data_IF_155333991944
#
_entry.id   IF_155333991944
#
_cell.length_a   1.000
_cell.length_b   1.000
_cell.length_c   1.000
_cell.angle_alpha   90.00
_cell.angle_beta   90.00
_cell.angle_gamma   90.00
#
_symmetry.space_group_name_H-M   'P 1'
#
loop_
_entity.id
_entity.type
_entity.pdbx_description
1 polymer ?
#
# COMPACT_ATOMS: atom_id res chain seq x y z
N UNK A 1 -2.36 24.87 -30.94
CA UNK A 1 -3.96 24.27 -30.75
C UNK A 1 -3.31 23.21 -29.88
N UNK A 2 -3.40 23.28 -28.54
CA UNK A 2 -2.55 21.67 -27.99
C UNK A 2 -3.71 20.86 -27.71
N UNK A 3 -3.82 19.47 -28.14
CA UNK A 3 -4.22 18.29 -27.85
C UNK A 3 -3.90 18.46 -26.67
N UNK A 4 -5.08 18.37 -25.43
CA UNK A 4 -5.45 18.08 -24.01
C UNK A 4 -5.02 16.46 -23.69
N UNK A 5 -4.00 16.32 -23.19
CA UNK A 5 -3.69 15.02 -22.50
C UNK A 5 -4.94 14.22 -21.33
N UNK A 6 -5.56 13.59 -22.08
CA UNK A 6 -6.66 13.09 -21.10
C UNK A 6 -6.29 11.61 -21.03
N UNK A 7 -4.83 11.26 -20.78
CA UNK A 7 -4.49 9.79 -20.16
C UNK A 7 -5.50 10.04 -18.76
N UNK A 8 -6.22 9.22 -18.84
CA UNK A 8 -6.82 8.64 -17.50
C UNK A 8 -6.10 7.75 -16.97
N UNK A 9 -5.31 8.01 -15.95
CA UNK A 9 -4.15 7.81 -15.59
C UNK A 9 -5.09 6.14 -14.33
N UNK A 10 -5.09 5.08 -14.82
CA UNK A 10 -5.43 3.73 -14.51
C UNK A 10 -4.18 3.27 -13.74
N UNK A 11 -4.34 3.38 -12.55
CA UNK A 11 -3.30 2.47 -11.49
C UNK A 11 -2.52 1.47 -12.56
N UNK A 12 -1.34 1.42 -12.67
CA UNK A 12 -0.52 0.46 -13.12
C UNK A 12 -0.09 -0.50 -12.28
N UNK A 13 -0.95 -1.78 -11.90
CA UNK A 13 -0.51 -2.86 -10.96
C UNK A 13 0.44 -3.67 -11.91
N UNK A 14 1.65 -3.77 -11.41
CA UNK A 14 2.75 -4.94 -12.00
C UNK A 14 3.26 -6.21 -10.81
N UNK A 15 3.71 -7.16 -11.25
CA UNK A 15 4.60 -8.20 -10.60
C UNK A 15 5.66 -8.32 -10.98
N UNK A 16 6.40 -9.00 -10.29
CA UNK A 16 7.88 -8.97 -10.41
C UNK A 16 7.81 -10.59 -10.96
N UNK A 17 8.67 -10.62 -11.93
CA UNK A 17 9.09 -11.62 -12.90
C UNK A 17 9.06 -13.26 -11.97
N UNK A 18 9.56 -12.97 -10.65
CA UNK A 18 9.81 -14.09 -9.90
C UNK A 18 8.22 -14.79 -9.32
N UNK A 19 7.66 -13.59 -9.06
CA UNK A 19 6.27 -14.28 -8.44
C UNK A 19 5.43 -15.13 -9.16
N UNK A 20 5.31 -16.49 -8.94
CA UNK A 20 4.79 -17.45 -9.14
C UNK A 20 3.28 -17.83 -8.47
N UNK A 21 2.10 -17.99 -9.04
CA UNK A 21 0.98 -18.16 -8.58
C UNK A 21 1.00 -17.21 -7.00
N UNK A 22 0.95 -15.71 -6.82
CA UNK A 22 0.58 -15.42 -5.42
C UNK A 22 -0.94 -15.55 -4.85
N UNK A 23 -0.96 -16.12 -3.41
CA UNK A 23 -2.29 -15.70 -3.03
C UNK A 23 -3.28 -14.76 -3.09
N UNK A 24 -4.54 -15.08 -3.55
CA UNK A 24 -5.80 -14.40 -4.01
C UNK A 24 -5.89 -13.05 -3.20
N UNK A 25 -5.56 -12.79 -1.89
CA UNK A 25 -5.19 -11.75 -1.00
C UNK A 25 -4.27 -10.47 -2.00
N UNK A 26 -3.02 -11.47 -2.33
CA UNK A 26 -2.26 -10.29 -2.81
C UNK A 26 -3.02 -9.01 -3.86
N UNK A 27 -4.32 -10.01 -4.89
CA UNK A 27 -4.52 -9.42 -5.83
C UNK A 27 -5.84 -8.33 -4.75
N UNK A 28 -6.24 -9.05 -4.01
CA UNK A 28 -7.66 -8.37 -3.47
C UNK A 28 -6.82 -7.10 -3.10
N UNK A 29 -5.37 -7.25 -2.22
CA UNK A 29 -4.67 -5.70 -1.91
C UNK A 29 -4.82 -5.00 -2.84
N UNK A 30 -3.86 -5.36 -3.61
CA UNK A 30 -3.38 -4.81 -4.85
C UNK A 30 -4.54 -3.60 -5.80
N UNK A 31 -5.64 -4.89 -6.25
CA UNK A 31 -6.95 -3.83 -6.54
C UNK A 31 -7.92 -2.91 -5.65
N UNK A 32 -7.76 -2.86 -4.49
CA UNK A 32 -8.41 -1.93 -3.53
C UNK A 32 -7.51 -0.34 -3.48
N UNK A 33 -6.10 -0.87 -3.60
CA UNK A 33 -5.00 0.26 -3.51
C UNK A 33 -5.34 0.97 -4.93
N UNK A 34 -5.81 0.26 -5.41
CA UNK A 34 -5.98 0.93 -7.23
C UNK A 34 -7.08 2.04 -7.21
N UNK A 35 -8.27 1.45 -6.49
CA UNK A 35 -9.05 2.04 -6.65
C UNK A 35 -8.83 3.80 -5.62
N UNK A 36 -7.34 4.53 -5.31
CA UNK A 36 -6.89 5.39 -4.28
C UNK A 36 -6.23 5.90 -5.35
N UNK A 37 -7.31 6.92 -5.92
CA UNK A 37 -7.04 8.29 -6.93
C UNK A 37 -4.79 8.59 -6.95
N UNK A 38 -4.50 8.97 -5.98
CA UNK A 38 -2.97 9.43 -6.30
C UNK A 38 -2.06 7.89 -6.15
N UNK A 39 -2.23 6.85 -6.22
CA UNK A 39 -1.48 5.50 -5.76
C UNK A 39 -1.44 5.25 -7.48
N UNK A 40 -0.53 5.50 -8.15
CA UNK A 40 -0.33 5.41 -9.53
C UNK A 40 0.55 4.47 -10.04
N UNK A 41 1.28 3.81 -8.69
CA UNK A 41 2.36 2.44 -8.77
C UNK A 41 2.30 1.54 -8.16
N UNK A 42 1.53 -0.01 -8.16
CA UNK A 42 1.00 -0.91 -7.55
C UNK A 42 2.25 -2.13 -7.75
N UNK A 43 3.22 -2.70 -6.89
CA UNK A 43 3.91 -3.95 -7.21
C UNK A 43 4.11 -5.07 -6.34
N UNK A 44 3.31 -6.08 -7.02
CA UNK A 44 3.36 -7.24 -6.44
C UNK A 44 5.06 -7.90 -5.95
N UNK A 45 5.13 -8.11 -5.28
CA UNK A 45 6.50 -9.21 -5.14
C UNK A 45 6.19 -10.51 -4.15
N UNK A 46 7.28 -11.54 -4.50
CA UNK A 46 7.06 -12.28 -3.42
C UNK A 46 7.02 -12.12 -1.77
N UNK A 47 5.89 -12.13 -1.19
CA UNK A 47 6.06 -11.70 0.64
C UNK A 47 5.61 -10.09 0.61
N UNK A 48 5.10 -9.64 -0.44
CA UNK A 48 4.84 -8.02 -0.20
C UNK A 48 4.06 -7.26 -1.10
N UNK A 49 3.74 -6.19 -1.20
CA UNK A 49 2.93 -5.53 -2.16
C UNK A 49 3.56 -4.06 -1.45
N UNK A 50 4.31 -2.93 -2.81
CA UNK A 50 4.67 -1.76 -2.67
C UNK A 50 3.35 -1.13 -3.50
N UNK A 51 3.06 0.06 -2.63
CA UNK A 51 2.05 1.11 -3.70
C UNK A 51 2.50 2.47 -3.63
N UNK A 52 2.78 3.64 -4.66
CA UNK A 52 3.09 4.98 -4.43
C UNK A 52 2.69 5.39 -5.34
N UNK A 53 2.54 6.67 -5.51
CA UNK A 53 2.14 7.83 -6.58
C UNK A 53 3.60 8.11 -6.92
N UNK A 54 5.31 7.64 -6.82
CA UNK A 54 6.46 7.91 -7.18
C UNK A 54 6.62 6.25 -7.63
N UNK A 55 7.49 6.72 -8.48
CA UNK A 55 8.74 5.49 -8.50
C UNK A 55 10.06 6.08 -8.45
N UNK A 56 10.93 4.63 -8.07
CA UNK A 56 12.30 5.31 -7.82
C UNK A 56 13.04 5.59 -9.08
N UNK A 57 14.21 6.61 -9.25
CA UNK A 57 14.44 6.96 -10.29
C UNK A 57 15.46 6.74 -10.32
N UNK A 58 16.93 6.07 -9.62
CA UNK A 58 17.95 5.79 -9.22
C UNK A 58 18.41 4.02 -9.36
N UNK A 59 17.08 3.82 -9.97
CA UNK A 59 17.25 2.22 -9.77
C UNK A 59 17.50 1.67 -11.55
N UNK A 60 17.92 0.23 -11.63
CA UNK A 60 17.47 -0.53 -13.21
C UNK A 60 16.75 -1.40 -12.85
N UNK A 61 16.00 -1.16 -12.02
CA UNK A 61 14.21 -1.40 -11.76
C UNK A 61 13.55 -0.55 -11.18
N UNK A 62 12.80 0.11 -11.82
CA UNK A 62 11.75 1.15 -10.88
C UNK A 62 10.73 0.48 -10.04
N UNK A 63 11.14 0.88 -8.61
CA UNK A 63 10.08 0.33 -7.46
C UNK A 63 9.23 1.71 -7.07
N UNK A 64 8.11 1.50 -6.59
CA UNK A 64 7.09 2.02 -5.69
C UNK A 64 8.05 2.73 -4.43
N UNK A 65 8.07 4.06 -4.55
CA UNK A 65 8.57 4.75 -3.09
C UNK A 65 7.70 4.96 -1.81
N UNK A 66 8.03 4.21 -0.95
CA UNK A 66 7.27 3.83 0.28
C UNK A 66 8.27 4.48 1.76
N UNK A 67 9.52 5.20 1.41
CA UNK A 67 10.49 5.80 2.33
C UNK A 67 9.54 6.84 3.23
N UNK A 68 9.01 6.12 4.58
CA UNK A 68 8.74 7.12 5.66
C UNK A 68 9.50 8.83 5.57
N UNK A 69 8.67 10.06 5.33
CA UNK A 69 9.48 11.24 5.50
C UNK A 69 9.60 12.05 4.39
N UNK A 70 9.43 11.16 3.10
CA UNK A 70 10.07 11.81 1.63
C UNK A 70 8.88 12.39 1.36
N UNK A 71 9.36 13.60 1.09
CA UNK A 71 8.24 14.69 1.17
C UNK A 71 8.13 14.17 -0.55
N UNK A 72 6.38 15.00 -0.44
CA UNK A 72 5.53 14.59 -2.18
C UNK A 72 5.15 13.21 -1.98
N UNK A 73 5.53 12.09 -1.65
CA UNK A 73 5.76 10.98 -0.84
C UNK A 73 4.10 10.17 -0.54
N UNK A 74 3.34 9.98 -0.88
CA UNK A 74 2.15 9.25 -0.67
C UNK A 74 2.07 7.36 -1.19
N UNK A 75 2.67 6.11 -0.04
CA UNK A 75 2.93 5.22 -0.53
C UNK A 75 2.56 4.49 0.79
N UNK A 76 2.62 3.14 0.40
CA UNK A 76 2.62 1.82 1.54
C UNK A 76 3.35 0.83 1.04
N UNK A 77 3.76 -0.11 2.19
CA UNK A 77 4.65 -1.26 1.59
C UNK A 77 3.88 -2.39 2.96
N UNK A 78 3.59 -3.45 2.34
CA UNK A 78 2.89 -4.28 3.10
C UNK A 78 3.55 -5.74 2.94
N UNK A 79 4.11 -6.17 4.25
CA UNK A 79 4.06 -7.98 4.06
C UNK A 79 3.32 -8.54 4.26
N UNK A 80 2.78 -9.81 3.25
CA UNK A 80 1.60 -10.53 3.41
C UNK A 80 2.24 -12.02 3.88
N UNK A 81 1.78 -12.70 4.95
CA UNK A 81 1.94 -14.08 5.38
C UNK A 81 1.02 -14.77 5.23
N UNK A 82 0.17 -15.28 4.14
CA UNK A 82 -1.04 -16.10 4.27
C UNK A 82 -0.73 -17.32 4.90
N UNK A 83 0.24 -18.08 5.55
CA UNK A 83 0.34 -19.33 6.29
C UNK A 83 -0.13 -18.55 7.32
N UNK A 84 -0.09 -17.07 8.18
CA UNK A 84 -0.36 -16.73 9.44
C UNK A 84 -1.47 -15.98 8.77
N UNK A 85 -1.77 -15.68 7.97
CA UNK A 85 -3.07 -14.94 7.43
C UNK A 85 -3.03 -13.30 8.16
N UNK A 86 -2.23 -13.06 8.37
CA UNK A 86 -1.02 -11.69 8.52
C UNK A 86 -1.23 -10.50 7.51
N UNK A 87 -1.04 -9.59 7.58
CA UNK A 87 -0.55 -8.51 6.95
C UNK A 87 0.09 -7.21 7.72
N UNK A 88 1.19 -7.20 7.20
CA UNK A 88 1.93 -6.29 7.82
C UNK A 88 2.47 -4.83 7.46
N UNK A 89 1.94 -4.18 8.09
CA UNK A 89 2.23 -2.36 7.89
C UNK A 89 3.76 -2.01 8.03
N UNK A 90 4.86 -2.62 7.15
CA UNK A 90 6.40 -2.55 6.94
C UNK A 90 6.53 -0.94 7.06
N UNK A 91 5.85 -0.22 5.97
CA UNK A 91 5.80 1.42 6.29
C UNK A 91 4.79 1.96 5.48
N UNK A 92 4.17 3.07 5.87
CA UNK A 92 3.17 3.84 5.36
C UNK A 92 3.90 5.45 5.51
N UNK A 93 3.56 6.08 4.35
CA UNK A 93 4.12 7.70 4.18
C UNK A 93 2.71 8.00 3.72
N UNK A 94 2.99 9.45 3.87
CA UNK A 94 1.67 10.24 3.11
C UNK A 94 1.94 11.60 3.39
N UNK A 95 2.60 12.51 2.21
CA UNK A 95 2.92 13.68 2.67
C UNK A 95 1.59 14.60 2.23
N UNK A 96 0.52 13.84 1.84
CA UNK A 96 -0.65 14.88 1.76
C UNK A 96 -1.43 14.58 2.85
N UNK A 97 -2.17 15.57 3.22
CA UNK A 97 -3.15 14.88 4.34
C UNK A 97 -4.78 14.16 4.01
N UNK A 98 -4.81 13.05 5.15
CA UNK A 98 -6.27 12.17 4.41
C UNK A 98 -5.40 10.83 3.89
N UNK A 99 -5.21 11.22 2.81
CA UNK A 99 -4.58 9.57 2.18
C UNK A 99 -3.92 8.48 3.23
N UNK A 100 -3.18 8.88 4.35
CA UNK A 100 -2.62 7.67 5.42
C UNK A 100 -3.88 6.81 5.53
N UNK A 101 -5.55 7.53 5.97
CA UNK A 101 -6.58 7.29 6.48
C UNK A 101 -7.14 6.21 5.59
N UNK A 102 -6.90 6.84 3.55
CA UNK A 102 -7.46 6.05 2.97
C UNK A 102 -7.08 5.00 2.82
N UNK A 103 -5.96 4.68 2.39
CA UNK A 103 -4.85 3.71 2.36
C UNK A 103 -5.39 2.43 3.44
N UNK A 104 -5.49 2.72 4.84
CA UNK A 104 -5.39 2.02 5.80
C UNK A 104 -7.19 1.41 5.95
N UNK A 105 -8.25 2.12 5.40
CA UNK A 105 -9.42 1.91 5.38
C UNK A 105 -8.93 1.16 4.09
N UNK A 106 -8.85 0.75 2.93
CA UNK A 106 -8.67 0.40 1.47
C UNK A 106 -7.94 -0.95 1.95
N UNK A 107 -7.45 -0.85 2.47
CA UNK A 107 -6.60 -2.10 3.17
C UNK A 107 -7.47 -3.04 4.40
N UNK A 108 -8.14 -2.79 5.10
CA UNK A 108 -8.81 -3.23 5.89
C UNK A 108 -9.94 -3.66 5.29
N UNK A 109 -10.78 -2.61 4.31
CA UNK A 109 -11.87 -3.14 3.30
C UNK A 109 -11.52 -4.72 2.66
N UNK A 110 -10.49 -4.73 2.33
CA UNK A 110 -9.89 -6.17 1.35
C UNK A 110 -9.47 -7.13 2.16
N UNK A 111 -9.59 -6.93 3.05
CA UNK A 111 -8.50 -8.44 4.26
C UNK A 111 -9.69 -8.66 4.75
N UNK A 112 -9.91 -9.94 4.47
CA UNK A 112 -10.76 -10.71 5.39
C UNK A 112 -10.79 -10.92 6.72
N UNK A 113 -11.81 -11.29 7.32
CA UNK A 113 -12.45 -10.99 8.57
C UNK A 113 -11.83 -11.51 9.58
N UNK A 114 -10.97 -13.08 8.97
CA UNK A 114 -10.17 -13.46 9.79
C UNK A 114 -8.70 -13.55 9.70
N UNK A 115 -8.48 -12.38 9.13
CA UNK A 115 -6.59 -11.93 9.17
C UNK A 115 -6.35 -10.89 9.97
N UNK A 116 -5.40 -10.73 10.66
CA UNK A 116 -4.96 -9.95 11.60
C UNK A 116 -3.74 -8.84 10.27
N UNK A 117 -4.35 -7.89 10.97
CA UNK A 117 -3.40 -6.92 10.36
C UNK A 117 -2.61 -5.96 11.43
N UNK A 118 -1.65 -5.93 10.85
CA UNK A 118 -0.04 -5.98 12.19
C UNK A 118 0.60 -4.34 12.01
N UNK A 119 0.65 -3.61 12.91
CA UNK A 119 1.71 -2.52 12.79
C UNK A 119 2.87 -2.76 13.90
N UNK A 120 3.73 -3.08 13.37
CA UNK A 120 5.26 -3.43 14.13
C UNK A 120 5.89 -2.39 14.86
N UNK A 121 5.68 -1.01 14.11
CA UNK A 121 6.29 -0.03 14.49
C UNK A 121 5.54 1.53 14.28
N UNK A 122 4.89 2.30 15.28
CA UNK A 122 4.45 3.55 15.22
C UNK A 122 5.44 4.81 15.53
N UNK A 123 5.49 5.23 14.48
CA UNK A 123 6.68 6.34 13.90
C UNK A 123 5.65 7.38 13.65
N UNK A 124 4.06 7.49 13.71
CA UNK A 124 3.44 8.07 12.84
C UNK A 124 2.87 9.34 14.10
N UNK A 125 3.08 9.36 15.31
CA UNK A 125 2.62 10.24 16.03
C UNK A 125 1.68 10.14 16.76
N UNK A 126 0.55 9.56 16.60
CA UNK A 126 -0.96 9.34 16.96
C UNK A 126 -1.79 8.87 16.26
N UNK A 127 -1.11 8.52 15.20
CA UNK A 127 -1.83 8.07 14.08
C UNK A 127 -2.55 6.81 14.20
N UNK A 128 -1.99 5.72 14.31
CA UNK A 128 -2.20 4.55 14.51
C UNK A 128 -2.89 4.28 15.82
N UNK A 129 -2.84 5.08 17.06
CA UNK A 129 -3.85 4.97 17.86
C UNK A 129 -5.80 5.83 17.53
N UNK A 130 -5.11 6.21 16.36
CA UNK A 130 -6.78 6.31 16.02
C UNK A 130 -7.31 5.59 15.08
N UNK A 131 -6.16 4.82 14.25
CA UNK A 131 -6.52 3.84 13.39
C UNK A 131 -7.28 2.26 14.25
N UNK A 132 -6.70 2.32 15.59
CA UNK A 132 -6.89 1.10 16.34
C UNK A 132 -8.41 1.13 17.19
N UNK A 133 -8.68 2.53 17.06
CA UNK A 133 -10.27 2.68 17.36
C UNK A 133 -11.15 2.57 16.56
N UNK A 134 -10.69 2.65 15.39
CA UNK A 134 -11.95 2.40 14.16
C UNK A 134 -11.73 1.08 13.50
N UNK A 135 -10.74 0.65 13.41
CA UNK A 135 -10.46 -0.84 13.06
C UNK A 135 -9.94 -1.68 13.65
N UNK A 136 -10.68 -2.81 14.63
CA UNK A 136 -10.35 -3.42 15.65
C UNK A 136 -9.54 -4.56 15.40
N UNK A 137 -9.59 -4.82 13.84
CA UNK A 137 -8.71 -5.98 13.47
C UNK A 137 -7.50 -5.44 13.10
N UNK A 138 -6.64 -3.87 13.45
CA UNK A 138 -5.35 -3.93 13.48
C UNK A 138 -5.25 -3.61 15.05
N UNK A 139 -3.41 -4.73 15.15
CA UNK A 139 -3.19 -4.76 16.14
C UNK A 139 -1.78 -3.92 15.99
N UNK A 140 -1.32 -3.24 17.03
CA UNK A 140 0.38 -2.50 17.18
C UNK A 140 0.45 -3.38 17.78
N UNK A 141 1.98 -3.80 18.02
CA UNK A 141 3.10 -4.08 18.78
C UNK A 141 3.99 -3.36 19.03
#
# INVERSE_FOLDING_TARGET
MNKDNNDSTNPKIFKATNVRNPHQIYYDLAGSLAHIDILQFIKIYNGRICASNLLSTNKKKKQPITKIGQEGVVGVELLIHPDHKSIDFYSLTSSQKGYGRKIVKSIVDATPEDWTIVVTMDWSGGFWQRMIEEYPQIVVL
#
